data_IF_160119654549
#
_entry.id   IF_160119654549
#
_cell.length_a   1.000
_cell.length_b   1.000
_cell.length_c   1.000
_cell.angle_alpha   90.00
_cell.angle_beta   90.00
_cell.angle_gamma   90.00
#
_symmetry.space_group_name_H-M   'P 1'
#
loop_
_entity.id
_entity.type
_entity.pdbx_description
1 polymer ?
#
# COMPACT_ATOMS: atom_id res chain seq x y z
N UNK A 1 23.84 -20.96 -0.12
CA UNK A 1 23.04 -22.08 -0.13
C UNK A 1 23.31 -22.31 1.70
N UNK A 2 22.23 -22.52 2.30
CA UNK A 2 21.83 -22.34 3.27
C UNK A 2 22.69 -23.33 4.04
N UNK A 3 23.20 -23.67 5.40
CA UNK A 3 24.00 -25.29 5.77
C UNK A 3 22.86 -25.95 6.09
N UNK A 4 22.77 -27.03 6.03
CA UNK A 4 21.52 -28.08 6.06
C UNK A 4 21.32 -27.90 7.55
N UNK A 5 21.95 -27.89 8.80
CA UNK A 5 22.11 -27.73 10.25
C UNK A 5 21.22 -26.32 10.24
N UNK A 6 21.59 -25.46 9.94
CA UNK A 6 21.22 -24.06 10.03
C UNK A 6 19.73 -24.22 9.59
N UNK A 7 19.27 -24.29 8.56
CA UNK A 7 18.05 -24.27 8.13
C UNK A 7 17.10 -25.38 8.53
N UNK A 8 17.60 -26.52 8.65
CA UNK A 8 16.67 -27.57 10.03
C UNK A 8 16.35 -26.99 11.21
N UNK A 9 17.25 -26.13 11.79
CA UNK A 9 17.49 -25.99 13.52
C UNK A 9 16.45 -24.58 13.48
N UNK A 10 16.33 -23.64 12.41
CA UNK A 10 15.65 -22.42 12.43
C UNK A 10 14.36 -22.69 12.09
N UNK A 11 14.25 -23.67 10.92
CA UNK A 11 12.25 -24.28 10.68
C UNK A 11 12.04 -24.91 11.90
N UNK A 12 12.50 -25.71 13.00
CA UNK A 12 12.44 -26.27 13.72
C UNK A 12 12.00 -25.37 14.74
N UNK A 13 12.27 -24.42 15.11
CA UNK A 13 11.81 -23.33 16.27
C UNK A 13 11.06 -22.10 15.39
N UNK A 14 10.71 -22.20 14.51
CA UNK A 14 9.45 -21.44 13.96
C UNK A 14 8.00 -22.47 13.61
N UNK A 15 8.26 -23.56 13.89
CA UNK A 15 7.37 -24.92 14.04
C UNK A 15 7.30 -24.93 15.27
N UNK A 16 7.88 -25.05 16.75
CA UNK A 16 8.12 -24.80 17.52
C UNK A 16 7.15 -23.48 18.39
N UNK A 17 8.05 -22.36 17.90
CA UNK A 17 6.68 -20.83 18.04
C UNK A 17 5.86 -20.44 17.15
N UNK A 18 4.87 -21.67 16.70
CA UNK A 18 4.03 -21.98 15.92
C UNK A 18 2.74 -20.76 16.71
N UNK A 19 2.17 -21.37 18.25
CA UNK A 19 1.24 -20.94 18.94
C UNK A 19 1.41 -19.55 19.46
N UNK A 20 2.95 -19.42 19.69
CA UNK A 20 3.12 -17.90 19.96
C UNK A 20 2.92 -17.02 19.32
N UNK A 21 3.22 -17.25 17.47
CA UNK A 21 2.97 -16.48 16.68
C UNK A 21 1.45 -16.13 16.12
N UNK A 22 0.84 -17.29 16.33
CA UNK A 22 -0.97 -16.97 16.28
C UNK A 22 -1.30 -16.64 17.01
N UNK A 23 -0.71 -16.76 18.30
CA UNK A 23 -1.58 -14.86 19.97
C UNK A 23 -1.09 -14.33 19.57
N UNK A 24 0.13 -13.67 19.04
CA UNK A 24 0.67 -12.57 18.97
C UNK A 24 -0.41 -11.90 17.85
N UNK A 25 -0.39 -12.55 16.55
CA UNK A 25 -1.11 -12.06 15.27
C UNK A 25 -2.33 -11.55 15.85
N UNK A 26 -3.32 -13.04 16.75
CA UNK A 26 -4.78 -12.75 17.14
C UNK A 26 -4.89 -11.30 17.96
N UNK A 27 -4.14 -11.03 19.18
CA UNK A 27 -3.75 -10.24 20.43
C UNK A 27 -3.53 -8.66 19.72
N UNK A 28 -2.50 -8.81 18.18
CA UNK A 28 -2.81 -7.56 17.74
C UNK A 28 -3.28 -7.22 16.95
N UNK A 29 -4.86 -8.00 16.16
CA UNK A 29 -5.80 -7.86 15.94
C UNK A 29 -7.13 -7.39 16.67
N UNK A 30 -7.11 -7.91 17.45
CA UNK A 30 -8.12 -7.55 18.98
C UNK A 30 -8.29 -6.03 19.54
N UNK A 31 -6.62 -5.01 18.90
CA UNK A 31 -6.79 -4.13 19.12
C UNK A 31 -6.96 -3.13 17.80
N UNK A 32 -8.42 -2.10 18.16
CA UNK A 32 -8.56 -1.35 17.04
C UNK A 32 -7.72 0.18 16.85
N UNK A 33 -6.75 -0.31 15.56
CA UNK A 33 -6.04 0.52 15.39
C UNK A 33 -6.24 1.19 14.15
N UNK A 34 -7.56 1.68 13.56
CA UNK A 34 -7.84 2.67 12.72
C UNK A 34 -7.19 4.11 12.63
N UNK A 35 -6.93 4.04 11.23
CA UNK A 35 -6.30 5.11 10.85
C UNK A 35 -6.56 6.65 11.05
N UNK A 36 -6.16 7.30 12.12
CA UNK A 36 -7.13 8.36 12.58
C UNK A 36 -7.39 9.58 11.63
N UNK A 37 -6.41 9.37 10.48
CA UNK A 37 -7.08 10.46 9.77
C UNK A 37 -8.29 9.98 8.44
N UNK A 38 -8.33 8.78 8.76
CA UNK A 38 -9.19 8.37 7.59
C UNK A 38 -10.69 8.83 7.13
N UNK A 39 -11.27 9.33 6.15
CA UNK A 39 -12.30 9.95 6.07
C UNK A 39 -13.70 9.33 6.67
N UNK A 40 -14.59 10.02 7.69
CA UNK A 40 -15.53 9.78 8.18
C UNK A 40 -15.28 9.36 9.63
N UNK A 41 -14.27 9.07 9.79
CA UNK A 41 -13.28 8.81 11.19
C UNK A 41 -13.54 9.52 12.23
N UNK A 42 -13.94 9.52 13.91
CA UNK A 42 -13.83 10.81 14.45
C UNK A 42 -12.63 10.11 15.18
N UNK A 43 -11.51 11.36 15.15
CA UNK A 43 -9.78 11.39 15.40
C UNK A 43 -9.67 10.96 16.56
N UNK A 44 -10.68 12.12 17.43
CA UNK A 44 -10.16 11.37 18.48
C UNK A 44 -10.45 9.96 19.44
N UNK A 45 -11.65 9.55 18.69
CA UNK A 45 -11.86 7.97 19.19
C UNK A 45 -11.20 7.35 18.26
N UNK A 46 -9.78 7.16 17.57
CA UNK A 46 -9.13 6.43 16.70
C UNK A 46 -7.66 6.65 17.71
N UNK A 47 -7.69 7.60 17.33
CA UNK A 47 -6.35 8.09 17.74
C UNK A 47 -5.58 7.29 19.37
N UNK A 48 -4.48 6.82 19.42
CA UNK A 48 -3.45 6.27 19.55
C UNK A 48 -4.17 4.54 19.76
N UNK A 49 -4.91 4.38 18.97
CA UNK A 49 -5.04 2.96 18.44
C UNK A 49 -3.98 2.12 17.91
N UNK A 50 -3.32 2.76 16.92
CA UNK A 50 -1.81 2.34 16.34
C UNK A 50 -0.52 2.62 17.13
N UNK A 51 -0.68 3.20 18.64
CA UNK A 51 0.57 3.27 20.05
C UNK A 51 -0.21 2.12 20.61
N UNK A 52 -1.33 1.73 20.86
CA UNK A 52 -1.42 0.39 21.26
C UNK A 52 -0.92 -0.76 21.00
N UNK A 53 -1.00 -0.80 19.76
CA UNK A 53 -0.43 -2.34 19.27
C UNK A 53 0.67 -2.24 19.27
N UNK A 54 1.65 -1.04 19.17
CA UNK A 54 3.30 -0.70 19.30
C UNK A 54 3.53 -0.83 20.98
N UNK A 55 2.98 -0.07 21.51
CA UNK A 55 3.03 -1.06 23.24
C UNK A 55 2.93 -2.23 23.49
N UNK A 56 2.23 -3.07 22.79
CA UNK A 56 2.03 -4.37 23.11
C UNK A 56 3.00 -5.16 22.29
N UNK A 57 3.66 -4.74 21.24
CA UNK A 57 4.69 -5.25 20.87
C UNK A 57 6.09 -4.89 21.62
N UNK A 58 6.31 -3.95 21.79
CA UNK A 58 7.55 -3.06 22.53
C UNK A 58 8.24 -4.56 23.53
N UNK A 59 7.36 -4.89 24.42
CA UNK A 59 7.87 -5.90 25.76
C UNK A 59 8.31 -7.25 25.11
N UNK A 60 7.51 -7.56 23.84
CA UNK A 60 7.58 -8.91 23.13
C UNK A 60 9.20 -8.52 22.24
N UNK A 61 9.41 -7.66 21.50
CA UNK A 61 10.61 -7.32 21.29
C UNK A 61 11.83 -7.37 22.36
N UNK A 62 11.86 -6.84 23.26
CA UNK A 62 12.59 -6.67 24.81
C UNK A 62 13.00 -8.08 25.52
N UNK A 63 12.01 -8.51 25.28
CA UNK A 63 12.29 -10.22 25.57
C UNK A 63 12.99 -10.82 24.66
N UNK A 64 12.90 -10.53 23.53
CA UNK A 64 13.21 -11.39 22.58
C UNK A 64 15.14 -11.19 22.33
N UNK A 65 15.09 -9.65 23.24
CA UNK A 65 16.56 -9.43 23.23
C UNK A 65 17.10 -7.83 21.97
N UNK A 66 15.90 -7.42 21.61
CA UNK A 66 15.97 -6.55 20.47
C UNK A 66 16.51 -5.22 21.29
N UNK A 67 16.95 -4.13 20.52
CA UNK A 67 17.08 -2.63 21.54
C UNK A 67 15.33 -2.05 21.12
N UNK A 68 14.74 -1.55 21.68
CA UNK A 68 13.58 -0.94 20.82
C UNK A 68 13.32 0.25 21.16
N UNK A 69 12.99 1.30 20.27
CA UNK A 69 12.75 3.18 20.36
C UNK A 69 11.31 3.01 19.82
N UNK A 70 10.94 3.53 20.74
CA UNK A 70 8.82 3.34 21.01
C UNK A 70 8.84 5.16 20.77
N UNK A 71 8.43 5.94 19.63
CA UNK A 71 8.65 7.24 19.71
C UNK A 71 7.07 7.69 18.51
N UNK A 72 7.17 8.82 18.72
CA UNK A 72 6.01 9.49 18.03
C UNK A 72 6.57 10.60 16.80
N UNK A 73 5.99 10.79 15.62
CA UNK A 73 6.51 11.61 14.49
C UNK A 73 5.22 12.50 14.52
N UNK A 74 4.01 12.18 14.62
CA UNK A 74 2.41 12.84 14.80
C UNK A 74 2.16 12.46 16.25
N UNK A 75 2.00 13.36 16.98
CA UNK A 75 0.89 12.98 18.82
C UNK A 75 0.38 12.33 18.67
N UNK A 76 0.15 11.10 19.94
CA UNK A 76 -0.72 9.85 20.09
C UNK A 76 -0.23 8.94 18.61
N UNK A 77 0.78 8.87 17.45
CA UNK A 77 0.63 7.67 16.80
C UNK A 77 2.66 7.14 16.94
N UNK A 78 2.79 6.40 17.80
CA UNK A 78 4.03 6.09 18.21
C UNK A 78 4.02 4.99 17.17
N UNK A 79 5.59 5.00 16.70
CA UNK A 79 6.11 3.78 15.31
C UNK A 79 6.98 3.16 16.76
N UNK A 80 7.34 2.20 16.47
CA UNK A 80 7.85 1.03 17.39
C UNK A 80 9.23 0.30 16.33
N UNK A 81 10.33 0.63 16.62
CA UNK A 81 11.65 0.29 15.84
C UNK A 81 12.52 -0.81 16.83
N UNK A 82 12.61 -2.33 16.50
CA UNK A 82 13.13 -3.39 16.99
C UNK A 82 14.27 -3.64 16.25
N UNK A 83 15.73 -3.51 16.83
CA UNK A 83 16.85 -3.87 16.44
C UNK A 83 17.97 -5.19 17.00
N UNK A 84 17.78 -5.95 15.99
CA UNK A 84 18.41 -6.76 16.22
C UNK A 84 19.89 -6.74 16.10
N UNK A 85 20.25 -6.50 17.35
CA UNK A 85 22.30 -6.52 16.96
C UNK A 85 23.22 -7.50 16.20
N UNK A 86 23.80 -6.85 15.00
CA UNK A 86 24.21 -8.39 14.14
C UNK A 86 25.72 -8.52 14.86
N UNK A 87 26.56 -9.25 14.97
CA UNK A 87 28.14 -9.65 14.96
C UNK A 87 29.17 -8.91 14.49
N UNK A 88 28.70 -8.20 13.29
CA UNK A 88 29.82 -7.48 12.76
C UNK A 88 30.29 -8.42 11.39
N UNK A 89 30.13 -7.64 9.61
CA UNK A 89 30.68 -8.38 8.62
C UNK A 89 29.78 -8.96 7.87
N UNK A 90 28.34 -8.89 8.30
CA UNK A 90 27.05 -9.28 7.29
C UNK A 90 26.37 -7.68 6.70
N UNK A 91 25.54 -8.12 5.65
CA UNK A 91 24.73 -7.09 5.04
C UNK A 91 23.26 -6.87 6.61
N UNK A 92 23.15 -5.86 6.10
CA UNK A 92 21.43 -5.61 7.41
C UNK A 92 20.30 -5.66 6.15
N UNK A 93 19.43 -5.57 7.23
CA UNK A 93 18.02 -5.68 6.55
C UNK A 93 16.54 -5.39 7.77
N UNK A 94 15.95 -4.69 7.32
CA UNK A 94 14.78 -4.00 7.51
C UNK A 94 13.78 -5.13 7.12
N UNK A 95 12.46 -5.08 7.98
CA UNK A 95 11.34 -5.55 7.87
C UNK A 95 10.86 -4.49 8.14
N UNK A 96 9.53 -4.33 7.44
CA UNK A 96 8.73 -3.11 7.53
C UNK A 96 7.29 -3.38 7.21
N UNK A 97 6.90 -3.02 8.33
CA UNK A 97 4.99 -3.40 7.77
C UNK A 97 4.81 -2.46 9.15
N UNK A 98 3.08 -1.81 8.47
CA UNK A 98 2.25 -0.80 9.03
C UNK A 98 0.93 -1.73 10.47
N UNK A 99 0.82 -1.23 11.54
CA UNK A 99 -0.09 -1.21 12.46
C UNK A 99 -1.61 -0.90 12.19
N UNK A 100 -2.05 0.44 11.54
CA UNK A 100 -3.10 0.80 11.38
C UNK A 100 -3.70 0.27 10.11
N UNK A 101 -4.70 0.28 10.17
CA UNK A 101 -5.74 -0.34 9.62
C UNK A 101 -6.89 0.70 8.80
N UNK A 102 -7.95 0.07 7.87
CA UNK A 102 -8.75 1.11 7.61
C UNK A 102 -10.10 0.43 8.34
N UNK A 103 -11.06 1.37 8.36
CA UNK A 103 -12.00 1.42 9.12
C UNK A 103 -12.47 -0.16 8.77
N UNK A 104 -13.88 -1.00 9.81
CA UNK A 104 -14.11 -2.11 9.50
C UNK A 104 -15.72 -2.14 8.59
N UNK A 105 -16.41 -1.19 8.62
CA UNK A 105 -17.03 -0.71 7.33
C UNK A 105 -18.18 -1.45 8.36
N UNK A 106 -19.93 -1.31 7.87
CA UNK A 106 -20.76 -1.39 8.62
C UNK A 106 -20.39 -2.75 9.30
N UNK A 107 -21.05 -3.22 10.81
CA UNK A 107 -20.87 -4.44 11.64
C UNK A 107 -21.74 -5.28 11.02
N UNK A 108 -23.17 -5.28 10.46
CA UNK A 108 -23.95 -6.09 10.06
C UNK A 108 -23.19 -7.06 8.51
N UNK A 109 -22.16 -6.44 8.17
CA UNK A 109 -21.31 -7.12 7.09
C UNK A 109 -20.29 -8.20 7.70
N UNK A 110 -19.94 -7.90 8.85
CA UNK A 110 -19.24 -9.15 9.64
C UNK A 110 -20.12 -10.21 10.05
N UNK A 111 -20.14 -11.03 8.93
CA UNK A 111 -21.43 -12.33 9.08
C UNK A 111 -20.37 -13.56 9.85
N UNK A 112 -19.22 -13.43 9.77
CA UNK A 112 -18.19 -14.59 10.26
C UNK A 112 -17.99 -14.62 12.03
N UNK A 113 -17.44 -13.33 12.04
CA UNK A 113 -16.51 -12.78 13.21
C UNK A 113 -17.07 -11.07 13.77
N UNK A 114 -16.91 -10.57 14.51
CA UNK A 114 -16.67 -9.40 14.87
C UNK A 114 -14.96 -8.92 14.07
N UNK A 115 -14.96 -7.56 13.75
CA UNK A 115 -14.21 -6.68 13.43
C UNK A 115 -12.52 -7.14 13.84
N UNK A 116 -13.07 -7.26 15.35
CA UNK A 116 -11.97 -7.08 16.70
C UNK A 116 -11.58 -8.16 17.15
N UNK A 117 -12.32 -9.01 16.57
CA UNK A 117 -12.14 -10.50 17.32
C UNK A 117 -10.72 -11.38 17.61
N UNK A 118 -10.00 -11.11 16.29
CA UNK A 118 -8.89 -12.23 16.41
C UNK A 118 -9.06 -13.33 16.53
N UNK A 119 -10.09 -13.82 16.02
CA UNK A 119 -10.51 -15.20 16.28
C UNK A 119 -9.82 -16.69 15.40
N UNK A 120 -9.24 -17.11 15.98
CA UNK A 120 -8.81 -18.49 15.67
C UNK A 120 -9.56 -19.71 15.22
N UNK A 121 -10.03 -19.59 14.36
CA UNK A 121 -10.88 -21.07 13.42
C UNK A 121 -10.52 -21.87 12.44
N UNK A 122 -11.16 -22.94 11.80
CA UNK A 122 -10.77 -23.74 11.00
C UNK A 122 -9.19 -23.14 10.00
N UNK A 123 -8.18 -23.12 10.69
CA UNK A 123 -6.85 -23.02 10.35
C UNK A 123 -6.72 -21.09 9.74
N UNK A 124 -7.54 -20.69 10.43
CA UNK A 124 -7.42 -18.96 10.07
C UNK A 124 -7.17 -17.87 11.07
N UNK A 125 -6.75 -16.97 11.17
CA UNK A 125 -7.09 -16.21 11.96
C UNK A 125 -7.90 -14.76 11.66
N UNK A 126 -9.02 -14.25 12.06
CA UNK A 126 -10.24 -13.19 11.26
C UNK A 126 -9.88 -12.04 11.70
N UNK A 127 -10.21 -11.28 11.74
CA UNK A 127 -10.26 -9.80 11.98
C UNK A 127 -9.90 -8.66 10.88
N UNK A 128 -9.94 -7.33 11.12
CA UNK A 128 -9.49 -6.18 10.75
C UNK A 128 -7.95 -6.19 10.89
N UNK A 129 -7.12 -6.24 9.66
CA UNK A 129 -5.88 -6.12 9.73
C UNK A 129 -4.98 -7.60 10.01
N UNK A 130 -5.94 -8.30 9.91
CA UNK A 130 -5.55 -9.96 9.78
C UNK A 130 -4.09 -10.01 8.43
N UNK A 131 -5.11 -9.74 7.17
CA UNK A 131 -4.33 -10.06 6.06
C UNK A 131 -3.39 -8.82 5.99
N UNK A 132 -4.25 -7.44 6.20
CA UNK A 132 -3.19 -6.27 6.45
C UNK A 132 -3.35 -5.44 7.33
N UNK A 133 -1.81 -5.59 8.20
CA UNK A 133 -1.07 -6.32 7.45
C UNK A 133 -0.07 -6.68 9.06
N UNK A 134 -0.87 -6.57 9.63
CA UNK A 134 -0.88 -7.32 11.74
C UNK A 134 0.20 -9.27 11.69
N UNK A 135 -0.42 -9.33 10.76
CA UNK A 135 0.21 -11.14 10.46
C UNK A 135 1.45 -10.85 10.02
N UNK A 136 1.74 -10.14 9.45
CA UNK A 136 3.57 -9.90 8.24
C UNK A 136 3.77 -9.35 9.87
N UNK A 137 4.00 -8.72 10.56
CA UNK A 137 4.47 -8.10 11.45
C UNK A 137 5.03 -9.12 12.41
N UNK A 138 3.96 -9.74 12.88
CA UNK A 138 3.99 -10.79 14.03
C UNK A 138 4.64 -11.87 13.02
N UNK A 139 5.04 -12.20 11.96
CA UNK A 139 5.48 -13.63 11.24
C UNK A 139 7.28 -12.74 11.26
N UNK A 140 7.23 -11.28 11.11
CA UNK A 140 8.97 -10.94 11.37
C UNK A 140 9.37 -10.84 12.53
N UNK A 141 8.65 -10.87 13.38
CA UNK A 141 8.86 -10.53 15.05
C UNK A 141 9.16 -11.87 15.28
N UNK A 142 8.70 -13.04 15.20
CA UNK A 142 8.83 -14.65 15.38
C UNK A 142 9.82 -14.98 14.35
N UNK A 143 10.08 -14.55 13.47
CA UNK A 143 11.33 -15.10 12.96
C UNK A 143 12.71 -14.74 13.49
N UNK A 144 12.76 -13.42 13.87
CA UNK A 144 14.05 -13.38 14.57
C UNK A 144 14.21 -13.79 16.07
N UNK A 145 13.28 -14.18 16.37
CA UNK A 145 13.07 -14.86 18.36
C UNK A 145 13.34 -16.52 17.34
N UNK A 146 13.02 -16.55 16.60
CA UNK A 146 13.12 -18.45 16.09
C UNK A 146 14.60 -18.94 15.94
N UNK A 147 15.30 -17.53 14.94
CA UNK A 147 16.42 -17.41 14.81
C UNK A 147 17.59 -17.51 16.05
N UNK A 148 17.56 -16.55 16.61
CA UNK A 148 18.13 -16.35 18.37
C UNK A 148 17.59 -17.31 19.03
N UNK A 149 16.68 -18.25 19.31
CA UNK A 149 16.44 -19.47 19.77
C UNK A 149 17.29 -20.66 19.34
N UNK A 150 17.55 -20.67 17.78
CA UNK A 150 17.86 -22.17 17.36
C UNK A 150 19.56 -21.87 17.54
N UNK A 151 20.16 -21.06 18.52
CA UNK A 151 21.61 -20.18 18.46
C UNK A 151 22.10 -19.73 17.82
N UNK A 152 21.54 -18.91 16.77
CA UNK A 152 22.04 -18.23 15.45
C UNK A 152 21.68 -16.85 15.89
N UNK A 153 23.12 -16.04 15.56
CA UNK A 153 22.90 -14.78 15.25
C UNK A 153 23.40 -14.02 14.03
N UNK A 154 22.89 -12.93 13.40
CA UNK A 154 22.82 -12.85 12.34
C UNK A 154 23.99 -12.20 11.96
N UNK A 155 25.04 -11.72 10.91
CA UNK A 155 26.37 -11.42 11.20
C UNK A 155 26.01 -9.63 10.98
N UNK A 156 25.08 -9.03 9.95
CA UNK A 156 24.21 -8.36 9.89
C UNK A 156 23.13 -7.62 10.75
N UNK A 157 23.18 -6.04 10.97
CA UNK A 157 21.95 -5.50 11.99
C UNK A 157 20.74 -6.10 11.37
N UNK A 158 19.57 -6.56 11.99
CA UNK A 158 18.28 -6.61 11.55
C UNK A 158 17.43 -6.12 12.12
N UNK A 159 16.56 -5.20 11.73
CA UNK A 159 15.38 -3.98 11.87
C UNK A 159 14.58 -4.45 11.35
N UNK A 160 13.11 -4.30 12.37
CA UNK A 160 11.62 -4.59 12.31
C UNK A 160 10.77 -3.28 12.48
N UNK A 161 9.90 -2.61 11.76
CA UNK A 161 10.01 -1.28 12.26
C UNK A 161 8.35 -1.51 11.99
N UNK A 162 7.61 -1.17 13.04
CA UNK A 162 5.92 -1.35 12.93
C UNK A 162 5.81 -0.08 13.12
N UNK A 163 5.09 0.67 12.03
CA UNK A 163 5.06 2.27 11.37
C UNK A 163 3.11 2.27 11.57
N UNK A 164 3.33 3.58 11.37
CA UNK A 164 1.99 4.25 11.25
C UNK A 164 1.98 4.72 9.91
N UNK A 165 0.42 5.02 9.39
CA UNK A 165 0.09 6.33 8.77
C UNK A 165 -0.25 5.50 6.98
N UNK A 166 0.02 4.26 7.12
CA UNK A 166 0.46 3.75 5.58
C UNK A 166 -0.81 3.90 4.99
N UNK A 167 -1.36 3.51 5.43
CA UNK A 167 -3.41 3.23 5.09
C UNK A 167 -4.13 4.62 5.13
N UNK A 168 -3.31 6.19 4.71
CA UNK A 168 -3.69 7.14 4.31
C UNK A 168 -2.49 7.52 3.93
N UNK A 169 -1.51 6.82 3.64
CA UNK A 169 -0.64 7.43 2.87
C UNK A 169 0.36 8.92 3.63
N UNK A 170 -0.09 8.56 5.11
CA UNK A 170 0.62 9.51 5.51
C UNK A 170 2.14 9.02 6.04
N UNK A 171 2.93 8.81 5.20
CA UNK A 171 4.06 8.04 5.17
C UNK A 171 5.23 9.30 6.13
N UNK A 172 4.87 10.29 6.39
CA UNK A 172 5.72 11.30 6.95
C UNK A 172 5.79 10.93 8.42
N UNK A 173 4.24 10.39 9.33
CA UNK A 173 4.64 9.96 10.06
C UNK A 173 4.73 8.69 10.56
N UNK A 174 5.14 7.95 9.51
CA UNK A 174 5.74 6.18 9.50
C UNK A 174 6.94 6.04 8.58
N UNK A 175 6.91 5.20 7.69
CA UNK A 175 8.22 4.78 7.12
C UNK A 175 9.19 6.00 6.93
N UNK A 176 8.74 6.96 6.05
CA UNK A 176 9.61 8.52 6.21
C UNK A 176 9.97 8.84 7.14
N UNK A 177 9.43 8.77 8.25
CA UNK A 177 9.95 9.35 9.49
C UNK A 177 10.84 8.39 10.24
N UNK A 178 10.79 6.63 10.23
CA UNK A 178 11.59 6.17 10.41
C UNK A 178 13.06 6.39 9.38
N UNK A 179 12.94 6.76 8.39
CA UNK A 179 14.07 6.74 7.50
C UNK A 179 14.70 8.33 7.82
N UNK A 180 13.64 9.64 8.29
CA UNK A 180 14.74 10.53 8.43
C UNK A 180 14.91 10.69 9.86
N UNK A 181 14.78 9.71 11.09
CA UNK A 181 15.47 8.90 11.91
C UNK A 181 16.32 8.70 12.15
N UNK A 182 17.06 7.96 10.69
CA UNK A 182 18.09 7.25 10.01
C UNK A 182 17.90 5.93 10.12
N UNK A 183 17.46 5.30 10.48
CA UNK A 183 17.08 3.43 10.33
C UNK A 183 17.80 3.37 8.40
N UNK A 184 18.34 2.65 8.70
CA UNK A 184 19.10 2.17 7.11
C UNK A 184 19.41 0.77 7.13
N UNK A 185 19.59 0.24 5.97
CA UNK A 185 19.73 -1.01 5.77
C UNK A 185 20.57 -1.10 4.35
N UNK A 186 20.66 -2.41 3.74
CA UNK A 186 21.44 -2.92 2.79
C UNK A 186 20.42 -3.27 2.02
N UNK A 187 19.08 -3.70 2.48
CA UNK A 187 18.01 -3.75 1.96
C UNK A 187 16.65 -4.12 2.85
N UNK A 188 15.27 -4.13 2.17
CA UNK A 188 14.65 -4.50 3.22
C UNK A 188 13.22 -5.37 2.92
N UNK A 189 12.05 -5.34 3.19
CA UNK A 189 11.26 -6.46 2.88
C UNK A 189 10.35 -6.01 3.82
N UNK A 190 9.06 -5.25 2.82
CA UNK A 190 7.96 -4.90 3.46
C UNK A 190 6.84 -6.23 3.54
N UNK A 191 6.38 -6.59 4.59
CA UNK A 191 5.81 -7.99 5.37
C UNK A 191 4.06 -7.42 4.54
N UNK A 192 3.78 -6.47 3.30
CA UNK A 192 2.51 -7.08 3.03
C UNK A 192 1.86 -7.84 2.28
N UNK A 193 0.63 -8.40 2.15
CA UNK A 193 0.07 -9.19 1.97
C UNK A 193 0.24 -9.52 0.21
N UNK A 194 0.19 -11.12 -0.44
CA UNK A 194 0.57 -11.41 -1.57
C UNK A 194 -0.46 -10.73 -2.25
N UNK A 195 -0.70 -10.98 -3.35
CA UNK A 195 -1.63 -10.73 -4.52
C UNK A 195 -1.48 -12.36 -5.61
N UNK A 196 -3.17 -13.05 -5.95
CA UNK A 196 -3.30 -13.91 -6.93
C UNK A 196 -2.91 -13.25 -8.49
N UNK A 197 -1.91 -14.68 -8.15
CA UNK A 197 -2.28 -16.28 -8.20
C UNK A 197 -0.70 -16.43 -7.32
N UNK A 198 0.04 -15.97 -6.63
CA UNK A 198 1.35 -16.19 -6.10
C UNK A 198 0.93 -16.55 -4.51
N UNK A 199 0.90 -17.49 -4.02
CA UNK A 199 1.08 -17.56 -2.48
C UNK A 199 2.23 -16.96 -1.92
N UNK A 200 2.37 -16.22 -0.87
CA UNK A 200 3.70 -15.54 -0.70
C UNK A 200 4.88 -15.30 -1.62
N UNK A 201 4.53 -14.40 -3.12
CA UNK A 201 5.18 -14.10 -4.17
C UNK A 201 5.55 -12.95 -3.55
N UNK A 202 7.16 -12.72 -4.68
CA UNK A 202 7.43 -11.70 -4.03
C UNK A 202 7.47 -10.40 -5.24
N UNK A 203 6.94 -9.35 -4.45
CA UNK A 203 6.67 -8.55 -5.47
C UNK A 203 8.12 -7.40 -5.68
N UNK A 204 7.97 -7.00 -6.64
CA UNK A 204 9.33 -6.26 -7.24
C UNK A 204 9.18 -5.08 -7.76
N UNK A 205 7.94 -4.70 -7.66
CA UNK A 205 7.58 -3.40 -8.32
C UNK A 205 6.18 -3.49 -7.62
N UNK A 206 6.17 -1.82 -7.97
CA UNK A 206 4.25 -1.10 -8.00
C UNK A 206 4.58 -0.13 -8.83
N UNK A 207 3.15 0.75 -8.97
CA UNK A 207 2.91 1.58 -9.67
C UNK A 207 3.19 2.92 -9.10
N UNK A 208 3.55 3.91 -9.57
CA UNK A 208 3.17 5.06 -8.69
C UNK A 208 1.50 5.62 -9.05
N UNK A 209 1.65 6.50 -8.11
CA UNK A 209 0.03 6.93 -8.22
C UNK A 209 0.09 8.83 -7.78
N UNK A 210 -0.72 9.23 -8.62
CA UNK A 210 -0.85 10.63 -8.86
C UNK A 210 -2.20 10.83 -8.58
N UNK A 211 -3.01 11.90 -7.89
CA UNK A 211 -4.53 12.37 -7.63
C UNK A 211 -5.01 13.95 -8.35
N UNK A 212 -5.11 13.88 -9.77
CA UNK A 212 -5.27 15.32 -10.19
C UNK A 212 -6.57 15.79 -9.77
N UNK A 213 -6.89 17.00 -9.93
CA UNK A 213 -8.53 17.27 -9.85
C UNK A 213 -8.97 18.31 -11.27
N UNK A 214 -9.43 18.06 -12.38
CA UNK A 214 -9.60 18.56 -13.10
C UNK A 214 -10.78 19.58 -12.82
N UNK A 215 -10.92 20.80 -13.16
CA UNK A 215 -11.65 21.38 -13.16
C UNK A 215 -12.71 22.51 -14.43
N UNK A 216 -13.75 22.55 -14.64
CA UNK A 216 -14.18 23.13 -15.82
C UNK A 216 -14.76 24.00 -15.24
N UNK A 217 -15.14 25.31 -15.99
CA UNK A 217 -15.78 26.08 -16.03
C UNK A 217 -16.73 26.63 -17.08
N UNK A 218 -18.13 26.72 -16.63
CA UNK A 218 -19.46 27.05 -17.57
C UNK A 218 -19.43 28.61 -16.89
N UNK A 219 -20.75 28.65 -17.66
CA UNK A 219 -21.68 30.16 -17.34
C UNK A 219 -22.45 29.60 -16.85
N UNK A 220 -23.56 29.91 -15.65
CA UNK A 220 -24.52 29.37 -14.59
C UNK A 220 -25.70 30.37 -15.52
N UNK A 221 -27.09 29.41 -15.46
CA UNK A 221 -28.63 29.97 -15.98
C UNK A 221 -29.35 28.95 -14.81
N UNK A 222 -30.96 29.71 -15.13
CA UNK A 222 -32.07 29.15 -14.88
C UNK A 222 -31.98 27.69 -15.90
N UNK A 223 -32.95 26.85 -15.08
CA UNK A 223 -32.92 25.54 -16.21
C UNK A 223 -33.79 25.89 -17.44
N UNK A 224 -34.42 26.55 -17.11
CA UNK A 224 -35.67 27.37 -18.23
C UNK A 224 -34.93 27.65 -19.63
N UNK A 225 -33.55 28.05 -19.57
CA UNK A 225 -32.86 28.76 -20.29
C UNK A 225 -32.47 27.59 -21.16
N UNK A 226 -32.46 26.00 -20.91
CA UNK A 226 -31.67 25.51 -21.58
C UNK A 226 -32.37 24.82 -23.26
N UNK A 227 -32.86 25.37 -23.77
CA UNK A 227 -33.53 25.71 -24.96
C UNK A 227 -32.95 27.03 -25.82
N UNK A 228 -32.32 27.83 -25.13
CA UNK A 228 -31.64 28.36 -25.89
C UNK A 228 -30.02 27.82 -26.47
N UNK A 229 -29.72 26.74 -25.51
CA UNK A 229 -28.73 26.24 -25.61
C UNK A 229 -28.68 25.10 -26.91
N UNK A 230 -29.50 24.27 -26.86
CA UNK A 230 -30.13 23.13 -27.50
C UNK A 230 -30.76 23.83 -28.90
N UNK A 231 -31.70 24.65 -29.06
CA UNK A 231 -32.76 24.89 -30.36
C UNK A 231 -31.97 25.47 -30.83
N UNK A 232 -32.10 25.39 -32.73
CA UNK A 232 -31.52 25.89 -33.73
C UNK A 232 -32.10 27.34 -33.68
N UNK A 233 -31.19 28.15 -33.66
CA UNK A 233 -31.37 29.90 -33.90
C UNK A 233 -31.16 30.29 -32.19
N UNK A 234 -30.84 29.02 -31.15
CA UNK A 234 -30.78 29.54 -29.49
C UNK A 234 -29.56 30.69 -29.48
N UNK A 235 -29.51 31.09 -28.58
CA UNK A 235 -27.89 32.28 -28.29
C UNK A 235 -26.84 31.49 -28.02
N UNK A 236 -26.78 29.85 -27.30
CA UNK A 236 -25.71 29.50 -27.12
C UNK A 236 -25.38 30.21 -25.87
N UNK A 237 -23.91 29.75 -26.23
CA UNK A 237 -23.22 30.75 -24.93
C UNK A 237 -23.00 31.75 -24.52
N UNK A 238 -23.96 33.03 -24.94
CA UNK A 238 -24.10 34.23 -24.91
C UNK A 238 -24.98 33.97 -23.41
N UNK A 239 -25.84 33.10 -23.58
CA UNK A 239 -26.95 32.99 -22.41
C UNK A 239 -26.48 31.87 -21.18
N UNK A 240 -25.94 30.98 -21.59
CA UNK A 240 -25.06 29.72 -20.49
C UNK A 240 -24.40 29.01 -20.89
N UNK A 241 -23.60 28.31 -20.35
CA UNK A 241 -22.65 26.86 -20.46
C UNK A 241 -23.10 26.04 -19.64
N UNK A 242 -23.47 24.65 -20.09
CA UNK A 242 -23.64 23.71 -18.66
C UNK A 242 -21.59 22.77 -18.35
N UNK A 243 -21.03 23.50 -17.38
CA UNK A 243 -20.00 22.97 -17.36
C UNK A 243 -19.99 21.62 -17.41
N UNK A 244 -21.20 20.94 -16.91
CA UNK A 244 -21.16 19.37 -16.71
C UNK A 244 -20.96 18.23 -18.15
N UNK A 245 -22.16 19.14 -18.98
CA UNK A 245 -22.07 19.16 -20.37
C UNK A 245 -20.85 19.36 -21.39
N UNK A 246 -19.57 19.77 -20.65
CA UNK A 246 -18.31 20.38 -21.24
C UNK A 246 -17.32 19.20 -20.26
N UNK A 247 -17.68 19.05 -19.22
CA UNK A 247 -17.16 18.07 -18.58
C UNK A 247 -17.13 16.33 -18.78
N UNK A 248 -18.31 16.56 -19.52
CA UNK A 248 -18.09 15.07 -20.67
C UNK A 248 -17.33 14.72 -21.36
N UNK A 249 -16.99 16.04 -22.01
CA UNK A 249 -16.08 15.83 -23.31
C UNK A 249 -14.58 15.49 -22.84
N UNK A 250 -14.11 16.47 -21.70
CA UNK A 250 -12.55 16.06 -21.23
C UNK A 250 -13.15 14.82 -21.08
N UNK A 251 -13.90 14.44 -20.38
CA UNK A 251 -13.82 12.64 -19.69
C UNK A 251 -13.75 11.90 -20.81
N UNK A 252 -14.66 11.81 -21.76
CA UNK A 252 -14.33 11.19 -23.05
C UNK A 252 -12.99 11.15 -23.00
N UNK A 253 -12.21 12.66 -23.62
CA UNK A 253 -10.81 12.22 -23.58
C UNK A 253 -9.68 11.55 -22.89
N UNK A 254 -10.26 11.40 -21.22
CA UNK A 254 -9.61 10.72 -20.57
C UNK A 254 -9.39 9.91 -20.65
N UNK A 255 -10.59 8.83 -20.74
CA UNK A 255 -10.86 7.72 -21.28
C UNK A 255 -10.29 6.74 -22.27
N UNK A 256 -9.85 7.91 -23.10
CA UNK A 256 -9.72 7.68 -24.48
C UNK A 256 -8.03 7.52 -24.54
N UNK A 257 -7.08 8.24 -23.46
CA UNK A 257 -6.20 8.03 -23.10
C UNK A 257 -5.64 6.55 -21.94
N UNK A 258 -6.80 6.54 -21.04
CA UNK A 258 -6.84 5.32 -20.60
C UNK A 258 -7.04 3.90 -21.38
N UNK A 259 -7.87 3.95 -22.64
CA UNK A 259 -7.50 2.86 -23.63
C UNK A 259 -6.45 2.43 -24.25
N UNK A 260 -5.88 3.93 -24.47
CA UNK A 260 -4.48 3.82 -25.15
C UNK A 260 -3.44 3.14 -24.34
N UNK A 261 -3.61 3.82 -23.18
CA UNK A 261 -2.37 3.34 -21.98
C UNK A 261 -2.59 1.73 -21.93
N UNK A 262 -3.56 1.16 -21.79
CA UNK A 262 -4.20 -0.44 -21.76
C UNK A 262 -3.68 -0.69 -22.70
N UNK A 263 -2.99 -0.26 -24.06
CA UNK A 263 -2.54 -0.92 -25.05
C UNK A 263 -0.72 -0.64 -24.80
N UNK A 264 -0.41 0.19 -24.44
CA UNK A 264 0.63 1.02 -25.27
C UNK A 264 1.66 0.89 -23.63
N UNK A 265 0.85 1.09 -22.72
CA UNK A 265 1.97 1.06 -21.42
C UNK A 265 2.10 -0.88 -20.87
N UNK A 266 3.42 -1.41 -20.60
CA UNK A 266 3.73 -2.33 -20.18
C UNK A 266 4.83 -2.27 -19.19
N UNK A 267 4.73 -3.30 -17.63
CA UNK A 267 6.31 -3.22 -17.77
C UNK A 267 6.40 -4.90 -17.30
N UNK A 268 7.44 -5.45 -17.36
CA UNK A 268 7.23 -6.89 -16.92
C UNK A 268 6.61 -7.59 -15.94
N UNK A 269 7.16 -6.54 -15.01
CA UNK A 269 6.34 -7.57 -13.47
C UNK A 269 4.90 -7.72 -13.43
N UNK A 270 4.18 -6.57 -14.54
CA UNK A 270 2.92 -6.61 -14.50
C UNK A 270 2.52 -7.31 -15.67
N UNK A 271 1.96 -9.07 -15.79
CA UNK A 271 1.60 -9.64 -16.50
C UNK A 271 0.15 -9.42 -17.37
N UNK A 272 -0.83 -8.69 -16.62
CA UNK A 272 -1.97 -8.34 -17.14
C UNK A 272 -2.09 -6.49 -17.88
N UNK A 273 -2.66 -6.67 -18.84
CA UNK A 273 -2.36 -5.73 -20.00
C UNK A 273 -3.73 -4.67 -19.02
N UNK A 274 -3.24 -3.03 -19.23
CA UNK A 274 -4.34 -2.31 -18.69
C UNK A 274 -4.20 -2.07 -17.18
N UNK A 275 -3.01 -2.43 -16.54
CA UNK A 275 -2.73 -2.22 -15.13
C UNK A 275 -2.27 -0.69 -15.11
N UNK A 276 -1.73 -0.05 -15.99
CA UNK A 276 -1.91 0.87 -15.35
C UNK A 276 -3.15 2.19 -16.01
N UNK A 277 -4.17 2.94 -15.21
CA UNK A 277 -5.05 3.50 -15.20
C UNK A 277 -4.99 5.20 -15.21
N UNK A 278 -6.69 5.31 -15.47
CA UNK A 278 -7.02 7.22 -15.30
C UNK A 278 -7.68 7.04 -14.21
N UNK A 279 -8.22 6.25 -13.20
CA UNK A 279 -9.37 6.13 -12.81
C UNK A 279 -10.52 7.43 -12.14
N UNK A 280 -11.66 7.85 -12.70
CA UNK A 280 -12.25 8.83 -11.99
C UNK A 280 -13.06 8.42 -11.17
N UNK A 281 -12.91 9.17 -10.14
CA UNK A 281 -13.19 8.63 -8.58
C UNK A 281 -14.42 9.76 -8.37
N UNK A 282 -14.42 10.75 -8.88
CA UNK A 282 -15.60 11.56 -8.38
C UNK A 282 -16.06 12.45 -10.01
N UNK A 283 -17.42 13.10 -10.21
CA UNK A 283 -17.55 13.64 -11.37
C UNK A 283 -18.91 14.42 -10.26
N UNK A 284 -18.34 15.73 -10.02
CA UNK A 284 -19.49 16.69 -9.63
C UNK A 284 -19.58 17.95 -10.57
N UNK A 285 -21.31 18.40 -10.36
CA UNK A 285 -21.07 19.47 -11.03
C UNK A 285 -22.76 19.88 -10.55
N UNK A 286 -22.71 21.19 -10.46
CA UNK A 286 -24.39 22.04 -10.20
C UNK A 286 -24.69 22.03 -9.10
N UNK A 287 -25.12 23.32 -8.14
CA UNK A 287 -25.92 23.31 -6.56
C UNK A 287 -27.24 23.48 -6.73
N UNK A 288 -28.43 22.53 -7.45
CA UNK A 288 -29.44 21.74 -7.53
C UNK A 288 -29.98 22.32 -8.96
N UNK A 289 -31.34 21.44 -8.73
CA UNK A 289 -32.10 21.43 -10.08
C UNK A 289 -32.80 22.79 -10.80
N UNK A 290 -32.47 23.98 -10.33
CA UNK A 290 -32.97 25.09 -10.95
C UNK A 290 -31.82 25.75 -11.48
N UNK A 291 -30.26 25.42 -11.30
CA UNK A 291 -29.89 25.58 -12.23
C UNK A 291 -28.84 24.97 -13.38
N UNK A 292 -28.31 25.85 -14.47
CA UNK A 292 -27.48 25.09 -15.24
C UNK A 292 -25.82 24.79 -14.76
N UNK A 293 -25.57 23.82 -14.30
CA UNK A 293 -23.95 24.12 -13.83
C UNK A 293 -22.85 25.16 -14.30
N UNK A 294 -22.53 26.54 -13.61
CA UNK A 294 -21.34 27.17 -14.06
C UNK A 294 -20.15 26.54 -13.56
N UNK A 295 -20.08 25.15 -12.74
CA UNK A 295 -18.14 24.67 -12.43
C UNK A 295 -18.78 22.69 -12.75
N UNK A 296 -17.69 22.49 -13.20
CA UNK A 296 -17.91 20.72 -12.66
C UNK A 296 -16.24 20.60 -12.37
N UNK A 297 -16.15 19.47 -11.79
CA UNK A 297 -15.20 18.84 -10.88
C UNK A 297 -15.03 17.41 -11.41
N UNK A 298 -13.60 16.81 -11.57
CA UNK A 298 -13.18 15.48 -11.79
C UNK A 298 -12.08 15.57 -11.03
N UNK A 299 -11.96 14.53 -9.81
CA UNK A 299 -11.09 13.73 -9.66
C UNK A 299 -10.67 12.34 -9.39
N UNK A 300 -9.54 12.33 -10.16
CA UNK A 300 -9.25 11.54 -10.48
C UNK A 300 -7.79 10.53 -9.88
N UNK A 301 -7.64 9.18 -9.83
CA UNK A 301 -7.05 8.61 -9.29
C UNK A 301 -6.17 8.22 -10.53
N UNK A 302 -4.49 8.38 -10.97
CA UNK A 302 -3.74 8.12 -12.04
C UNK A 302 -2.50 7.18 -11.27
N UNK A 303 -3.05 5.55 -12.17
CA UNK A 303 -1.78 5.16 -11.75
C UNK A 303 -0.80 4.32 -12.96
N UNK A 304 0.42 5.62 -12.28
CA UNK A 304 1.32 5.11 -13.99
C UNK A 304 2.28 4.01 -13.36
N UNK A 305 2.95 3.62 -14.75
CA UNK A 305 3.83 2.37 -14.57
C UNK A 305 5.39 3.27 -13.89
N UNK A 306 5.91 1.92 -13.41
CA UNK A 306 7.24 2.52 -12.65
C UNK A 306 7.80 3.74 -13.02
N UNK A 307 8.50 2.92 -14.81
CA UNK A 307 9.54 3.74 -15.43
C UNK A 307 9.00 5.10 -15.44
N UNK A 308 7.84 5.66 -15.69
CA UNK A 308 6.98 6.71 -16.30
C UNK A 308 7.78 7.94 -15.10
N UNK A 309 8.04 8.61 -15.32
CA UNK A 309 7.97 10.14 -14.42
C UNK A 309 6.92 10.59 -14.17
N UNK A 310 6.44 11.49 -13.02
CA UNK A 310 5.24 12.13 -12.75
C UNK A 310 5.62 12.98 -13.74
N UNK A 311 6.26 14.32 -14.05
CA UNK A 311 6.57 14.99 -15.38
C UNK A 311 5.89 14.26 -16.71
N UNK A 312 6.01 13.24 -17.05
CA UNK A 312 6.21 12.68 -18.47
C UNK A 312 4.13 12.45 -18.04
N UNK A 313 3.80 11.70 -16.82
CA UNK A 313 2.29 11.23 -16.90
C UNK A 313 1.04 12.74 -17.05
N UNK A 314 1.87 14.25 -16.32
CA UNK A 314 1.20 15.06 -15.98
C UNK A 314 1.14 15.58 -17.36
N UNK A 315 2.30 15.66 -18.36
CA UNK A 315 2.34 16.15 -19.62
C UNK A 315 0.98 15.28 -20.44
N UNK A 316 1.09 14.04 -20.40
CA UNK A 316 0.37 13.14 -21.14
C UNK A 316 -1.25 13.82 -20.43
N UNK A 317 -0.90 13.69 -19.80
CA UNK A 317 -3.01 13.84 -19.16
C UNK A 317 -3.43 15.43 -19.81
N UNK A 318 -2.49 16.37 -19.77
CA UNK A 318 -2.99 17.53 -19.74
C UNK A 318 -2.71 17.89 -21.45
N UNK A 319 -1.82 16.83 -22.16
CA UNK A 319 -1.87 17.17 -23.66
C UNK A 319 -3.10 16.30 -24.17
N UNK A 320 -3.95 15.69 -23.73
CA UNK A 320 -4.85 14.83 -23.73
C UNK A 320 -6.16 15.73 -23.27
N UNK A 321 -6.39 16.68 -22.34
CA UNK A 321 -7.36 17.56 -21.99
C UNK A 321 -7.31 18.68 -22.97
N UNK A 322 -6.09 19.33 -23.00
CA UNK A 322 -6.11 20.25 -24.27
C UNK A 322 -6.09 19.42 -25.60
N UNK A 323 -6.04 18.74 -25.90
CA UNK A 323 -6.46 18.22 -27.03
C UNK A 323 -7.83 18.02 -27.31
N UNK A 324 -8.81 17.70 -26.29
CA UNK A 324 -9.95 17.73 -26.66
C UNK A 324 -10.75 18.88 -26.18
N UNK A 325 -10.41 19.73 -25.65
CA UNK A 325 -10.88 21.15 -25.24
C UNK A 325 -10.59 21.91 -26.65
N UNK A 326 -9.74 22.08 -27.72
CA UNK A 326 -9.79 22.17 -28.79
C UNK A 326 -11.17 22.11 -30.04
N UNK A 327 -12.15 20.57 -29.49
CA UNK A 327 -12.93 20.43 -30.14
C UNK A 327 -14.22 21.30 -29.57
N UNK A 328 -13.87 22.10 -28.87
CA UNK A 328 -15.54 22.39 -27.92
C UNK A 328 -15.13 24.39 -28.33
N UNK A 329 -16.19 24.60 -28.57
CA UNK A 329 -15.35 26.67 -29.06
C UNK A 329 -15.09 27.28 -27.55
N UNK A 330 -16.22 26.43 -26.67
CA UNK A 330 -16.28 26.97 -25.35
C UNK A 330 -14.46 26.61 -24.62
N UNK A 331 -14.27 25.46 -24.41
CA UNK A 331 -13.23 24.95 -23.93
C UNK A 331 -11.60 25.50 -24.65
N UNK A 332 -12.00 26.24 -25.77
CA UNK A 332 -10.98 26.59 -26.79
C UNK A 332 -10.46 28.17 -26.13
N UNK A 333 -11.77 28.90 -25.22
CA UNK A 333 -11.05 29.73 -24.82
C UNK A 333 -11.33 29.97 -23.26
N UNK A 334 -11.88 28.47 -22.44
CA UNK A 334 -12.20 28.76 -21.17
C UNK A 334 -11.58 27.21 -21.45
N UNK A 335 -10.12 27.14 -21.26
CA UNK A 335 -9.84 25.63 -21.19
C UNK A 335 -9.99 24.99 -19.52
N UNK A 336 -10.01 23.65 -19.22
CA UNK A 336 -9.93 23.46 -17.65
C UNK A 336 -8.85 23.09 -17.57
N UNK A 337 -8.69 23.65 -15.76
CA UNK A 337 -7.69 23.70 -14.99
C UNK A 337 -7.03 22.39 -14.33
N UNK A 338 -6.03 21.79 -14.38
CA UNK A 338 -5.63 20.86 -13.48
C UNK A 338 -4.90 20.99 -12.48
N UNK A 339 -5.06 20.92 -11.38
CA UNK A 339 -4.47 20.84 -10.23
C UNK A 339 -4.02 19.47 -10.19
N UNK A 340 -2.96 19.40 -9.83
CA UNK A 340 -2.05 18.13 -9.18
C UNK A 340 -2.08 17.87 -8.21
N UNK A 341 -1.75 18.99 -6.57
CA UNK A 341 -1.87 18.97 -5.08
C UNK A 341 -0.36 18.77 -5.13
N UNK A 342 0.04 18.02 -4.12
CA UNK A 342 1.25 17.66 -3.60
C UNK A 342 1.09 16.15 -3.77
N UNK A 343 0.31 15.44 -3.46
CA UNK A 343 0.25 13.89 -3.77
C UNK A 343 0.78 13.60 -4.38
N UNK A 344 1.92 12.43 -4.26
CA UNK A 344 2.84 11.65 -5.08
C UNK A 344 2.93 10.21 -4.61
N UNK A 345 2.41 9.03 -4.37
CA UNK A 345 2.58 8.10 -4.12
C UNK A 345 3.73 7.44 -4.98
N UNK A 346 5.19 7.27 -4.65
CA UNK A 346 6.42 7.27 -5.92
C UNK A 346 6.52 5.40 -6.61
N UNK A 347 6.64 4.95 -7.43
CA UNK A 347 6.43 4.09 -7.80
C UNK A 347 7.86 3.33 -7.09
N UNK A 348 7.67 2.23 -6.99
CA UNK A 348 9.61 1.11 -6.84
C UNK A 348 9.46 0.06 -8.04
N UNK A 349 10.68 -0.30 -8.52
CA UNK A 349 11.26 -1.16 -9.56
C UNK A 349 12.27 -2.45 -9.31
N UNK A 350 12.54 -3.04 -8.81
CA UNK A 350 13.90 -3.71 -7.88
C UNK A 350 13.64 -4.66 -9.22
N UNK A 351 15.12 -4.54 -9.71
CA UNK A 351 15.56 -5.90 -10.79
C UNK A 351 15.02 -7.25 -10.11
N UNK A 352 14.40 -8.44 -10.84
CA UNK A 352 14.30 -9.67 -9.93
C UNK A 352 15.78 -10.41 -9.68
N UNK A 353 16.88 -10.32 -10.52
CA UNK A 353 18.20 -10.85 -10.28
C UNK A 353 18.77 -9.81 -9.16
N UNK A 354 18.58 -9.02 -8.18
CA UNK A 354 18.81 -8.01 -7.60
C UNK A 354 19.26 -9.01 -6.08
N UNK A 355 20.47 -9.06 -5.50
CA UNK A 355 20.96 -9.42 -4.48
C UNK A 355 19.89 -10.18 -3.58
N UNK A 356 18.84 -8.83 -2.92
CA UNK A 356 18.12 -9.06 -1.88
C UNK A 356 16.59 -10.37 -2.76
N UNK A 357 16.01 -9.99 -3.79
CA UNK A 357 15.34 -11.06 -4.19
C UNK A 357 16.07 -12.40 -4.91
N UNK A 358 17.52 -12.83 -4.44
CA UNK A 358 18.37 -13.69 -4.91
C UNK A 358 18.01 -14.75 -3.29
N UNK A 359 18.13 -13.87 -2.40
CA UNK A 359 18.21 -14.73 -1.08
C UNK A 359 17.40 -14.93 -0.29
N UNK A 360 16.27 -14.08 -0.86
CA UNK A 360 14.47 -13.99 -0.47
C UNK A 360 13.94 -15.32 -1.29
N UNK A 361 14.54 -15.41 -2.31
CA UNK A 361 13.92 -16.86 -3.50
C UNK A 361 14.36 -18.00 -3.14
N UNK A 362 16.16 -18.14 -2.83
CA UNK A 362 16.44 -19.26 -2.16
C UNK A 362 15.52 -19.58 -0.67
N UNK A 363 15.54 -18.64 0.05
CA UNK A 363 14.61 -19.13 1.07
C UNK A 363 13.16 -19.59 1.02
N UNK A 364 12.74 -18.51 0.42
CA UNK A 364 11.44 -19.16 0.13
C UNK A 364 11.15 -20.72 -0.64
N UNK A 365 12.22 -20.87 -1.50
CA UNK A 365 12.62 -22.99 -2.21
C UNK A 365 12.34 -23.31 -1.08
N UNK A 366 13.88 -23.25 -0.32
CA UNK A 366 13.74 -23.83 0.82
C UNK A 366 12.70 -24.24 1.44
N UNK A 367 11.88 -23.71 1.98
CA UNK A 367 10.01 -23.54 2.73
C UNK A 367 9.55 -24.71 1.64
N UNK A 368 9.27 -23.74 0.76
CA UNK A 368 8.19 -24.49 0.07
C UNK A 368 7.98 -25.46 -0.96
N UNK A 369 9.33 -25.53 -1.45
CA UNK A 369 10.10 -26.86 -2.43
C UNK A 369 9.86 -26.34 -4.40
N UNK A 370 9.12 -25.09 -3.58
CA UNK A 370 8.72 -24.76 -5.20
C UNK A 370 9.68 -22.86 -5.29
N UNK A 371 9.89 -22.88 -6.78
CA UNK A 371 10.28 -21.78 -7.32
C UNK A 371 9.61 -20.20 -6.69
N UNK A 372 10.09 -19.00 -6.45
CA UNK A 372 9.05 -18.04 -6.01
C UNK A 372 8.51 -17.55 -7.35
N UNK A 373 7.43 -17.47 -7.27
CA UNK A 373 6.94 -16.73 -7.84
C UNK A 373 7.51 -14.60 -7.92
N UNK A 374 8.08 -14.04 -9.02
CA UNK A 374 7.81 -12.64 -9.08
C UNK A 374 7.03 -11.69 -9.81
N UNK A 375 6.65 -11.07 -9.37
CA UNK A 375 5.25 -9.96 -10.19
C UNK A 375 5.17 -8.72 -9.09
N UNK A 376 4.66 -7.67 -10.03
CA UNK A 376 4.34 -5.80 -9.71
C UNK A 376 2.80 -6.19 -8.56
N UNK A 377 3.42 -5.85 -7.82
CA UNK A 377 2.25 -4.97 -6.65
C UNK A 377 1.41 -4.78 -7.57
N UNK A 378 0.27 -4.95 -7.19
CA UNK A 378 -1.23 -4.31 -7.65
C UNK A 378 -1.60 -3.19 -7.27
N UNK A 379 -1.10 -2.92 -5.58
CA UNK A 379 -1.54 -1.72 -5.46
C UNK A 379 -0.09 -0.98 -4.89
N UNK A 380 0.02 0.59 -4.02
CA UNK A 380 0.76 1.07 -3.90
C UNK A 380 1.23 0.48 -2.05
N UNK A 381 2.74 0.46 -1.75
CA UNK A 381 3.03 0.25 0.03
C UNK A 381 4.24 1.10 0.21
N UNK A 382 4.67 0.71 0.96
CA UNK A 382 5.54 1.47 1.79
C UNK A 382 7.09 1.33 1.50
N UNK A 383 7.45 0.03 0.30
CA UNK A 383 8.54 -0.31 -0.08
C UNK A 383 8.97 1.09 -1.07
N UNK A 384 7.96 1.73 -1.45
CA UNK A 384 8.51 2.99 -2.41
C UNK A 384 8.78 3.45 -1.54
N UNK A 385 8.62 4.01 -0.61
CA UNK A 385 9.70 5.14 -0.02
C UNK A 385 10.98 4.65 0.78
N UNK A 386 10.90 3.16 1.15
CA UNK A 386 12.65 2.77 1.71
C UNK A 386 13.32 2.72 -0.06
N UNK A 387 12.65 2.03 -0.81
CA UNK A 387 13.54 2.19 -2.25
C UNK A 387 14.19 3.78 -2.34
N UNK A 388 12.92 5.41 -2.98
CA UNK A 388 13.34 5.83 -2.68
C UNK A 388 14.38 6.89 -1.44
N UNK A 389 15.33 6.07 -0.47
CA UNK A 389 16.11 6.50 0.68
C UNK A 389 16.99 5.58 -0.29
N UNK A 390 16.83 4.83 -1.33
CA UNK A 390 18.34 3.89 -2.19
C UNK A 390 18.46 2.67 -1.02
N UNK A 391 17.48 2.13 -0.37
CA UNK A 391 17.20 0.67 0.46
C UNK A 391 16.27 -0.39 -0.50
N UNK A 392 17.46 -1.20 -1.25
CA UNK A 392 16.19 -1.89 -2.45
C UNK A 392 15.24 -2.40 -1.39
N UNK A 393 14.04 -2.46 -1.77
CA UNK A 393 13.13 -2.82 -1.27
C UNK A 393 12.22 -3.66 -2.19
N UNK A 394 11.71 -4.87 -1.50
CA UNK A 394 10.97 -5.68 -2.19
C UNK A 394 9.65 -6.51 -1.53
N UNK A 395 8.42 -6.49 -1.92
CA UNK A 395 6.68 -6.85 -0.99
C UNK A 395 7.26 -8.17 -0.39
N UNK A 396 6.67 -8.74 0.44
CA UNK A 396 6.38 -10.18 0.61
C UNK A 396 5.84 -10.09 1.98
N UNK A 397 4.35 -10.76 2.21
CA UNK A 397 3.73 -10.93 2.95
C UNK A 397 2.42 -11.98 3.19
N UNK A 398 1.97 -12.49 3.93
CA UNK A 398 1.22 -13.39 4.44
C UNK A 398 -0.37 -12.88 4.35
N UNK A 399 -0.91 -13.43 3.56
CA UNK A 399 -2.38 -13.35 3.28
C UNK A 399 -2.54 -12.86 1.67
N UNK A 400 -3.81 -12.33 1.44
CA UNK A 400 -4.58 -11.84 0.18
C UNK A 400 -4.89 -10.46 -0.01
N UNK A 401 -4.25 -10.05 -0.60
CA UNK A 401 -5.16 -8.36 -0.90
C UNK A 401 -6.79 -8.55 -1.68
N UNK A 402 -7.24 -9.89 -2.25
CA UNK A 402 -8.84 -9.85 -2.05
C UNK A 402 -9.16 -9.54 -1.09
N UNK A 403 -8.88 -9.90 0.29
CA UNK A 403 -9.56 -9.86 1.55
C UNK A 403 -9.50 -9.05 2.15
N UNK A 404 -7.95 -8.11 2.24
CA UNK A 404 -7.99 -6.90 2.46
C UNK A 404 -9.48 -6.12 2.33
N UNK A 405 -9.09 -5.14 3.41
CA UNK A 405 -10.39 -3.89 3.55
C UNK A 405 -11.68 -4.81 3.34
N UNK A 406 -12.15 -5.89 3.44
CA UNK A 406 -13.67 -6.45 3.06
C UNK A 406 -13.58 -6.91 4.44
N UNK A 407 -15.50 -7.05 4.54
CA UNK A 407 -15.24 -7.80 5.73
C UNK A 407 -15.07 -9.18 5.68
N UNK A 408 -15.20 -9.67 7.18
CA UNK A 408 -14.63 -11.29 7.38
C UNK A 408 -13.05 -11.29 7.24
N UNK A 409 -12.67 -10.50 6.92
CA UNK A 409 -10.88 -10.27 6.69
C UNK A 409 -10.40 -10.95 7.50
N UNK A 410 -9.19 -12.47 6.91
CA UNK A 410 -8.91 -13.38 7.30
C UNK A 410 -7.06 -13.43 7.43
N UNK A 411 -6.58 -14.17 7.44
CA UNK A 411 -5.29 -14.84 6.85
C UNK A 411 -5.48 -16.48 7.40
N UNK A 412 -4.68 -17.01 6.43
CA UNK A 412 -4.37 -18.32 6.65
C UNK A 412 -3.04 -18.81 7.72
N UNK A 413 -3.15 -19.59 8.59
CA UNK A 413 -2.15 -20.04 9.70
C UNK A 413 -1.25 -20.45 9.25
N UNK A 414 -1.28 -21.08 7.98
CA UNK A 414 -0.08 -22.08 7.59
C UNK A 414 0.77 -20.90 7.10
N UNK A 415 0.22 -19.90 5.72
CA UNK A 415 0.54 -18.90 5.08
C UNK A 415 1.63 -18.27 6.34
N UNK A 416 1.09 -17.25 7.29
CA UNK A 416 1.77 -16.99 8.62
C UNK A 416 3.03 -17.66 8.88
N UNK A 417 2.88 -18.96 9.40
CA UNK A 417 4.15 -19.74 9.58
C UNK A 417 5.03 -20.08 8.76
N UNK A 418 4.51 -20.17 6.74
CA UNK A 418 5.40 -20.26 5.75
C UNK A 418 6.56 -18.75 5.84
N UNK A 419 5.48 -17.63 5.91
CA UNK A 419 6.13 -16.26 5.94
C UNK A 419 7.20 -16.08 6.88
N UNK A 420 6.71 -16.59 8.55
CA UNK A 420 7.94 -16.58 9.27
C UNK A 420 9.37 -17.57 8.76
N UNK A 421 9.30 -18.64 8.54
CA UNK A 421 10.08 -19.47 8.12
C UNK A 421 11.00 -18.51 6.92
N UNK A 422 10.49 -18.28 5.92
CA UNK A 422 10.72 -17.32 4.73
C UNK A 422 11.66 -16.48 5.23
N UNK A 423 11.14 -15.93 6.11
CA UNK A 423 11.75 -14.59 6.59
C UNK A 423 13.33 -14.68 7.36
N UNK A 424 13.11 -15.55 8.30
CA UNK A 424 14.29 -15.91 9.44
C UNK A 424 14.91 -16.64 8.16
N UNK A 425 14.83 -17.51 7.38
CA UNK A 425 15.99 -18.18 6.47
C UNK A 425 16.47 -16.69 5.48
N UNK A 426 15.74 -16.14 5.13
CA UNK A 426 16.12 -14.42 4.15
C UNK A 426 17.15 -13.94 5.34
N UNK A 427 17.14 -13.91 7.09
CA UNK A 427 17.96 -13.35 7.47
C UNK A 427 19.22 -13.95 7.45
N UNK A 428 19.26 -15.26 7.31
CA UNK A 428 20.55 -16.03 7.09
C UNK A 428 21.57 -16.30 5.52
N UNK A 429 20.45 -15.85 4.74
CA UNK A 429 21.07 -16.14 3.58
C UNK A 429 21.54 -14.27 3.65
N UNK A 430 20.53 -13.35 3.55
CA UNK A 430 21.07 -12.07 3.61
C UNK A 430 21.99 -11.39 4.39
N UNK A 431 21.41 -11.83 5.95
CA UNK A 431 22.82 -11.25 6.84
C UNK A 431 24.00 -11.88 7.08
N UNK A 432 23.89 -13.73 6.76
CA UNK A 432 24.80 -14.31 7.09
C UNK A 432 24.74 -14.67 8.94
N UNK A 433 25.02 -16.10 9.24
CA UNK A 433 24.75 -16.48 10.79
C UNK A 433 25.97 -16.57 11.07
#
# INVERSE_FOLDING_TARGET
MIESNVKHDVLAAVDDLRDELVRLASDMIQIPSVNPTYPGVVREEAIGGESRVNRLLEPVMDEIGLETDLWEAEEGRANLVGLCKGTGGGRSLIFNGHVDVVPPGPEDLWTEVSPWSGRVTNGRIYGRGATDMKAGDAAAIIAVKALLEAGYKPKGDVIIECVVGEEMMNTEAGTGATVARGYKADAAIVVEPSAPPYRLGIATASPGVLAPKVTIKGKPAHTCMRDELVRAGGRGAEVAVSAVDKGLIIYQGLAKLEEEWGQTKSHPAFTRPGHFTLCLATFMGGSGIAYIPGECVMEYVVWHAPQDSPELVKKEVEEQIARFAQTDPWLRENPPGVDWGTFWWPPYDVPVDAPICTAVATAYDAVLGEPAGFYGFAAVDDAAFLNQAGIPTITLGPGHLQVAHAPNEYVEIEEVVDAAKIYALSIVEWCGV
#
